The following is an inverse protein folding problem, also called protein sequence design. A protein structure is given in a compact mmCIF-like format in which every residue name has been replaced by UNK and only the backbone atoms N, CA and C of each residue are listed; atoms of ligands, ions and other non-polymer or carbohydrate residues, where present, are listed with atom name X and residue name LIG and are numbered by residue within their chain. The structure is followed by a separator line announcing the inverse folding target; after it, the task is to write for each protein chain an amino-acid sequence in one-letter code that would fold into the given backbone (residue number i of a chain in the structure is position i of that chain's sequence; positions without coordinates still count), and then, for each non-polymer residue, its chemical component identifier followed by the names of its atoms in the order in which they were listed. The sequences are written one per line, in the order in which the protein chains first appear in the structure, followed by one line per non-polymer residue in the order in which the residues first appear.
data_IF_849692874741
#
_entry.id   IF_849692874741
#
_cell.length_a   1.000
_cell.length_b   1.000
_cell.length_c   1.000
_cell.angle_alpha   90.00
_cell.angle_beta   90.00
_cell.angle_gamma   90.00
#
_symmetry.space_group_name_H-M   'P 1'
#
loop_
_entity.id
_entity.type
_entity.pdbx_description
1 polymer ?
#
# COMPACT_ATOMS: atom_id res chain seq x y z
N UNK A 1 27.68 12.40 -17.84
CA UNK A 1 27.69 11.06 -17.89
C UNK A 1 26.16 10.97 -17.99
N UNK A 2 25.02 10.97 -18.75
CA UNK A 2 23.84 10.82 -18.38
C UNK A 2 23.36 9.40 -17.66
N UNK A 3 22.84 9.69 -16.60
CA UNK A 3 22.27 9.47 -15.81
C UNK A 3 20.69 9.60 -15.99
N UNK A 4 20.01 8.55 -16.86
CA UNK A 4 18.64 8.68 -17.06
C UNK A 4 18.28 7.73 -15.98
N UNK A 5 17.51 8.82 -15.04
CA UNK A 5 16.46 8.47 -13.45
C UNK A 5 15.37 8.34 -14.30
N UNK A 6 14.70 7.11 -13.66
CA UNK A 6 12.90 7.19 -13.61
C UNK A 6 12.39 7.62 -13.39
N UNK A 7 12.14 9.09 -14.07
CA UNK A 7 11.01 9.58 -13.15
C UNK A 7 9.97 9.47 -12.64
N UNK A 8 9.11 8.65 -13.73
CA UNK A 8 7.73 7.86 -13.48
C UNK A 8 7.96 6.51 -13.80
N UNK A 9 7.42 5.66 -12.89
CA UNK A 9 6.47 4.57 -13.54
C UNK A 9 5.27 4.48 -13.55
N UNK A 10 4.59 4.00 -14.84
CA UNK A 10 2.79 3.70 -14.87
C UNK A 10 2.79 2.15 -15.23
N UNK A 11 1.90 1.73 -14.18
CA UNK A 11 1.62 0.34 -14.35
C UNK A 11 0.06 0.55 -14.41
N UNK A 12 -0.17 -0.55 -15.57
CA UNK A 12 -2.02 -0.27 -15.75
C UNK A 12 -1.89 -1.73 -16.11
N UNK A 13 -3.55 -2.50 -15.86
CA UNK A 13 -4.29 -3.49 -16.12
C UNK A 13 -4.11 -4.30 -14.94
N UNK A 14 -5.44 -4.69 -13.79
CA UNK A 14 -4.62 -6.37 -12.79
C UNK A 14 -3.25 -5.53 -11.62
N UNK A 15 -3.47 -4.32 -11.62
CA UNK A 15 -1.74 -3.61 -10.39
C UNK A 15 -2.01 -4.09 -9.03
N UNK A 16 -1.22 -4.60 -8.67
CA UNK A 16 -1.05 -5.19 -7.23
C UNK A 16 -0.02 -4.50 -6.84
N UNK A 17 0.06 -3.73 -5.37
CA UNK A 17 0.96 -3.07 -4.42
C UNK A 17 1.16 -3.89 -3.11
N UNK A 18 2.35 -4.36 -2.72
CA UNK A 18 2.60 -5.23 -1.75
C UNK A 18 3.69 -4.64 -0.97
N UNK A 19 3.25 -4.57 0.49
CA UNK A 19 4.61 -4.09 1.16
C UNK A 19 3.71 -4.29 2.66
N UNK A 20 4.85 -5.24 3.10
CA UNK A 20 4.65 -5.88 4.51
C UNK A 20 3.55 -6.36 4.98
N UNK A 21 3.22 -5.68 5.82
CA UNK A 21 1.21 -6.17 5.73
C UNK A 21 0.33 -5.36 4.91
N UNK A 22 0.67 -4.36 4.39
CA UNK A 22 -0.29 -3.82 3.67
C UNK A 22 -0.01 -4.19 2.09
N UNK A 23 -1.66 -4.15 1.57
CA UNK A 23 -1.56 -4.66 0.59
C UNK A 23 -2.91 -3.54 -0.54
N UNK A 24 -2.05 -3.60 -2.01
CA UNK A 24 -3.23 -2.69 -2.57
C UNK A 24 -3.86 -3.12 -4.27
N UNK A 25 -4.63 -3.00 -4.37
CA UNK A 25 -5.16 -3.14 -5.89
C UNK A 25 -6.21 -2.59 -6.48
N UNK A 26 -5.95 -2.39 -8.12
CA UNK A 26 -6.32 -1.38 -8.70
C UNK A 26 -6.06 -1.57 -10.24
N UNK A 27 -6.49 -0.39 -10.95
CA UNK A 27 -6.51 -0.55 -12.39
C UNK A 27 -5.15 0.58 -13.20
N UNK A 28 -5.11 0.89 -12.40
CA UNK A 28 -3.53 1.90 -12.71
C UNK A 28 -2.88 2.29 -11.33
N UNK A 29 -1.77 2.11 -11.56
CA UNK A 29 -0.80 3.04 -10.64
C UNK A 29 0.38 3.68 -11.58
N UNK A 30 0.74 4.99 -10.85
CA UNK A 30 1.61 5.89 -11.40
C UNK A 30 2.38 5.85 -9.69
N UNK A 31 3.85 5.76 -10.07
CA UNK A 31 4.98 5.91 -9.32
C UNK A 31 6.04 7.09 -9.32
N UNK A 32 5.63 7.90 -8.90
CA UNK A 32 7.20 9.32 -8.79
C UNK A 32 8.19 9.27 -8.00
N UNK A 33 8.83 8.97 -8.42
CA UNK A 33 10.62 8.68 -8.01
C UNK A 33 10.87 10.00 -7.03
N UNK A 34 10.52 11.47 -7.19
CA UNK A 34 11.11 12.05 -6.86
C UNK A 34 10.12 12.29 -5.45
N UNK A 35 9.25 12.37 -5.48
CA UNK A 35 8.03 11.94 -4.45
C UNK A 35 8.20 11.13 -3.61
N UNK A 36 8.66 10.15 -3.93
CA UNK A 36 8.46 8.54 -3.51
C UNK A 36 6.91 8.28 -3.00
N UNK A 37 6.16 8.57 -4.02
CA UNK A 37 4.19 8.69 -4.26
C UNK A 37 4.14 7.37 -5.29
N UNK A 38 3.29 6.95 -4.94
CA UNK A 38 2.21 6.01 -5.55
C UNK A 38 0.79 6.48 -5.51
N UNK A 39 0.13 6.90 -6.41
CA UNK A 39 -1.37 7.20 -6.88
C UNK A 39 -1.94 5.53 -7.90
N UNK A 40 -2.73 5.12 -6.70
CA UNK A 40 -3.12 3.88 -7.54
C UNK A 40 -4.80 4.50 -7.91
N UNK A 41 -5.69 4.11 -8.61
CA UNK A 41 -6.79 4.22 -9.09
C UNK A 41 -7.05 2.87 -9.63
N UNK A 42 -9.00 3.03 -9.23
CA UNK A 42 -9.31 1.96 -10.13
C UNK A 42 -10.77 2.40 -10.19
N UNK A 43 -11.58 1.36 -11.41
CA UNK A 43 -12.54 1.44 -11.60
C UNK A 43 -13.91 0.38 -11.39
N UNK A 44 -14.16 0.52 -10.69
CA UNK A 44 -15.54 1.51 -10.54
C UNK A 44 -14.85 2.02 -9.04
N UNK A 45 -13.63 1.08 -7.94
CA UNK A 45 -12.35 1.97 -7.01
C UNK A 45 -11.67 0.55 -6.99
N UNK A 46 -10.33 1.53 -6.45
CA UNK A 46 -9.27 0.55 -6.07
C UNK A 46 -9.63 -0.50 -4.59
N UNK A 47 -9.02 -1.41 -4.28
CA UNK A 47 -8.97 -1.94 -2.76
C UNK A 47 -7.62 -1.76 -2.35
N UNK A 48 -7.72 -1.98 -0.80
CA UNK A 48 -6.33 -1.66 0.07
C UNK A 48 -6.78 -2.25 1.49
N UNK A 49 -6.04 -3.10 1.64
CA UNK A 49 -5.42 -4.15 2.97
C UNK A 49 -4.99 -3.80 3.85
N UNK A 50 -5.35 -3.52 5.08
CA UNK A 50 -3.63 -3.40 6.14
C UNK A 50 -4.24 -4.52 7.31
N UNK A 51 -3.53 -5.92 6.80
CA UNK A 51 -4.07 -7.22 7.70
C UNK A 51 -5.36 -7.77 7.27
N UNK A 52 -6.35 -7.56 8.03
CA UNK A 52 -7.61 -7.70 8.01
C UNK A 52 -8.38 -6.72 7.41
N UNK A 53 -8.45 -5.41 8.23
CA UNK A 53 -9.19 -4.07 7.96
C UNK A 53 -9.20 -3.94 5.84
N UNK A 54 -10.53 -3.86 5.34
CA UNK A 54 -10.37 -3.30 3.82
C UNK A 54 -10.87 -2.01 3.87
N UNK A 55 -10.31 -0.87 3.00
CA UNK A 55 -10.28 0.15 2.05
C UNK A 55 -10.91 0.24 0.93
N UNK A 56 -11.92 0.55 0.65
CA UNK A 56 -12.12 0.79 -1.16
C UNK A 56 -12.41 2.40 -0.91
N UNK A 57 -11.56 2.90 -2.40
CA UNK A 57 -12.22 4.21 -2.70
C UNK A 57 -11.44 4.41 -3.95
N UNK A 58 -12.03 5.86 -4.77
CA UNK A 58 -11.76 5.87 -5.92
C UNK A 58 -9.94 6.42 -6.29
N UNK A 59 -9.31 6.77 -5.80
CA UNK A 59 -7.86 7.12 -5.93
C UNK A 59 -7.23 6.97 -4.42
N UNK A 60 -6.73 6.46 -4.45
CA UNK A 60 -5.19 6.09 -3.42
C UNK A 60 -4.18 6.32 -3.29
N UNK A 61 -3.41 7.19 -2.66
CA UNK A 61 -1.95 7.87 -2.50
C UNK A 61 -1.42 6.96 -1.39
N UNK A 62 -0.02 6.17 -2.05
CA UNK A 62 0.50 5.87 -0.86
C UNK A 62 1.84 6.75 -1.20
N UNK A 63 2.47 7.51 0.35
CA UNK A 63 4.02 7.80 0.59
C UNK A 63 4.75 6.76 1.11
N UNK A 64 5.67 6.72 0.59
CA UNK A 64 6.71 5.52 0.71
C UNK A 64 7.76 5.82 1.97
N UNK A 65 8.25 6.98 2.11
CA UNK A 65 8.70 7.40 3.35
C UNK A 65 7.93 7.40 4.02
N UNK A 66 6.79 7.96 4.17
CA UNK A 66 5.89 7.94 5.40
C UNK A 66 5.25 6.93 5.59
N UNK A 67 5.33 5.58 5.50
CA UNK A 67 4.54 4.29 4.97
C UNK A 67 2.89 4.61 5.25
N UNK A 68 2.27 5.52 5.00
CA UNK A 68 1.07 6.34 4.92
C UNK A 68 0.29 6.47 3.74
N UNK A 69 -0.68 5.49 3.52
CA UNK A 69 -2.30 5.96 2.69
C UNK A 69 -2.99 6.91 3.13
N UNK A 70 -3.07 7.76 2.08
CA UNK A 70 -3.98 8.43 1.96
C UNK A 70 -5.47 8.14 0.41
N UNK A 71 -6.72 8.89 0.98
CA UNK A 71 -7.77 8.17 0.02
C UNK A 71 -8.82 9.35 -0.40
N UNK A 72 -8.25 9.87 -1.05
CA UNK A 72 -9.60 11.16 -1.88
C UNK A 72 -11.12 10.45 -2.40
N UNK A 73 -12.13 11.03 -1.89
CA UNK A 73 -13.28 11.44 -2.35
C UNK A 73 -13.88 10.74 -1.08
N UNK A 74 -14.89 9.90 -2.06
CA UNK A 74 -16.21 8.84 -1.14
C UNK A 74 -15.09 7.23 -0.98
N UNK A 75 -14.90 6.91 0.35
CA UNK A 75 -14.37 6.14 1.01
C UNK A 75 -15.21 5.33 1.61
N UNK A 76 -15.35 3.45 1.33
CA UNK A 76 -16.10 2.69 2.26
C UNK A 76 -14.88 1.37 3.07
N UNK A 77 -15.07 1.90 4.21
CA UNK A 77 -14.09 1.05 5.30
C UNK A 77 -14.83 -0.19 5.65
N UNK A 78 -14.09 -1.05 5.91
CA UNK A 78 -14.40 -2.37 6.84
C UNK A 78 -13.74 -2.54 7.69
N UNK A 79 -13.66 -1.94 8.88
CA UNK A 79 -12.84 -2.70 10.30
C UNK A 79 -12.98 -3.37 10.91
N UNK A 80 -11.95 -4.54 11.31
CA UNK A 80 -12.47 -5.35 11.96
C UNK A 80 -11.79 -5.52 13.49
N UNK A 81 -12.57 -5.27 14.10
CA UNK A 81 -12.45 -4.83 15.90
C UNK A 81 -11.07 -5.68 15.90
N UNK A 82 -9.81 -5.90 16.75
CA UNK A 82 -9.11 -6.36 17.46
C UNK A 82 -9.65 -6.76 18.76
N UNK A 83 -10.42 -7.44 18.76
CA UNK A 83 -11.09 -8.79 20.16
C UNK A 83 -9.69 -9.16 21.22
N UNK A 84 -9.73 -8.63 22.39
CA UNK A 84 -8.61 -8.85 23.36
C UNK A 84 -8.68 -10.00 23.50
N UNK A 85 -7.89 -10.70 22.51
CA UNK A 85 -7.00 -11.69 22.74
C UNK A 85 -5.46 -11.60 23.20
N UNK A 86 -5.61 -11.37 23.96
CA UNK A 86 -4.17 -11.12 24.86
C UNK A 86 -3.98 -12.56 25.29
N UNK A 87 -3.67 -13.33 24.87
CA UNK A 87 -3.13 -15.01 24.41
C UNK A 87 -3.48 -15.85 23.99
N UNK A 88 -2.50 -16.79 23.43
CA UNK A 88 -2.37 -17.90 22.52
C UNK A 88 -2.27 -17.61 20.34
N UNK A 89 -1.18 -16.51 20.33
CA UNK A 89 -0.42 -16.96 19.03
C UNK A 89 0.85 -15.89 19.31
N UNK A 90 1.58 -16.03 20.34
CA UNK A 90 3.12 -15.58 20.52
C UNK A 90 3.52 -16.94 19.47
N UNK A 91 3.62 -17.66 18.66
CA UNK A 91 3.77 -18.35 17.69
C UNK A 91 3.64 -18.47 16.24
N UNK A 92 4.11 -17.71 15.72
CA UNK A 92 4.66 -17.81 14.21
C UNK A 92 5.26 -16.02 14.28
N UNK A 93 6.78 -16.23 15.28
CA UNK A 93 7.64 -15.33 14.67
C UNK A 93 8.57 -16.00 13.86
N UNK A 94 8.13 -15.81 12.30
CA UNK A 94 9.40 -15.31 11.43
C UNK A 94 9.50 -14.06 11.18
N UNK A 95 9.85 -13.50 12.08
CA UNK A 95 10.60 -12.25 11.79
C UNK A 95 9.21 -11.21 10.94
N UNK A 96 9.21 -10.36 12.25
CA UNK A 96 8.97 -8.54 11.79
C UNK A 96 10.78 -8.56 10.98
N UNK A 97 10.92 -9.13 10.10
CA UNK A 97 12.45 -8.07 9.77
C UNK A 97 11.37 -6.62 9.77
N UNK A 98 12.55 -5.20 10.68
CA UNK A 98 11.94 -4.10 10.28
C UNK A 98 11.57 -3.94 8.46
N UNK A 99 10.87 -3.55 8.22
CA UNK A 99 10.60 -3.07 7.16
C UNK A 99 11.87 -1.80 6.41
N UNK A 100 13.09 -2.23 6.46
CA UNK A 100 14.35 -1.56 6.67
C UNK A 100 14.30 -1.37 5.02
N UNK A 101 14.36 0.38 4.63
CA UNK A 101 14.20 0.54 3.46
C UNK A 101 15.66 -0.13 3.20
N UNK A 102 15.87 -1.23 2.36
CA UNK A 102 17.04 -1.56 1.33
C UNK A 102 17.42 -0.69 0.53
N UNK A 103 18.27 0.43 1.38
CA UNK A 103 18.98 1.38 0.96
C UNK A 103 20.19 0.59 0.19
N UNK A 104 20.41 0.88 -1.21
CA UNK A 104 21.02 0.58 -2.22
C UNK A 104 22.44 0.71 -1.91
#
# INVERSE_FOLDING_TARGET
PDKKQTEEIVAIGNVEIVRCNKRAKGDRAVYLDQLQKIILTGTPNAVAWEGKDIIKGREMIFLIEKDRFMVNGRVRTKLFPKSDEKKKKKSSGKGETPCSPKTK
#
